data_IF_512448489928
#
_entry.id   IF_512448489928
#
_cell.length_a   1.000
_cell.length_b   1.000
_cell.length_c   1.000
_cell.angle_alpha   90.00
_cell.angle_beta   90.00
_cell.angle_gamma   90.00
#
_symmetry.space_group_name_H-M   'P 1'
#
loop_
_entity.id
_entity.type
_entity.pdbx_description
1 polymer ?
#
# COMPACT_ATOMS: atom_id res chain seq x y z
N UNK A 1 16.13 8.89 -0.47
CA UNK A 1 15.75 8.84 1.34
C UNK A 1 15.06 10.25 0.78
N UNK A 2 13.51 10.51 1.51
CA UNK A 2 13.07 11.97 1.44
C UNK A 2 14.08 12.41 2.70
N UNK A 3 14.56 13.76 2.13
CA UNK A 3 15.02 14.66 2.40
C UNK A 3 14.66 14.67 4.55
N UNK A 4 13.81 14.83 4.48
CA UNK A 4 12.85 15.08 5.87
C UNK A 4 13.12 14.20 7.32
N UNK A 5 12.97 12.88 6.46
CA UNK A 5 13.15 11.79 7.60
C UNK A 5 14.33 10.31 7.23
N UNK A 6 15.16 10.59 8.87
CA UNK A 6 15.89 8.89 8.57
C UNK A 6 14.94 8.06 9.54
N UNK A 7 15.37 6.78 8.99
CA UNK A 7 14.62 5.74 9.52
C UNK A 7 15.64 5.19 10.54
N UNK A 8 15.05 4.70 11.58
CA UNK A 8 15.39 4.46 13.33
C UNK A 8 15.05 3.02 13.03
N UNK A 9 16.28 2.34 13.04
CA UNK A 9 16.06 0.74 13.53
C UNK A 9 14.68 0.47 14.84
N UNK A 10 13.81 0.17 15.30
CA UNK A 10 12.75 -0.27 16.21
C UNK A 10 13.26 -1.21 16.88
N UNK A 11 14.01 -2.39 16.36
CA UNK A 11 14.53 -3.47 16.85
C UNK A 11 16.03 -3.37 16.92
N UNK A 12 16.63 -2.47 16.61
CA UNK A 12 18.39 -2.69 16.92
C UNK A 12 18.83 -3.08 18.58
N UNK A 13 17.95 -2.79 19.50
CA UNK A 13 18.38 -3.66 20.82
C UNK A 13 17.74 -4.86 21.14
N UNK A 14 17.27 -5.52 19.94
CA UNK A 14 16.96 -6.75 20.08
C UNK A 14 18.12 -7.87 18.93
N UNK A 15 18.99 -7.46 19.07
CA UNK A 15 19.98 -8.26 17.75
C UNK A 15 19.97 -7.91 16.39
N UNK A 16 19.36 -7.29 15.81
CA UNK A 16 18.70 -7.76 14.19
C UNK A 16 20.07 -6.95 14.01
N UNK A 17 20.74 -7.72 12.77
CA UNK A 17 22.01 -7.68 11.92
C UNK A 17 21.54 -7.73 10.28
N UNK A 18 21.94 -7.17 8.95
CA UNK A 18 22.28 -7.61 7.69
C UNK A 18 21.83 -8.72 7.62
N UNK A 19 20.71 -8.82 6.61
CA UNK A 19 20.42 -8.54 6.05
C UNK A 19 19.42 -7.27 6.16
N UNK A 20 18.92 -7.60 7.47
CA UNK A 20 17.68 -7.37 8.40
C UNK A 20 17.40 -6.23 8.62
N UNK A 21 18.64 -5.25 8.77
CA UNK A 21 18.49 -3.93 9.13
C UNK A 21 17.72 -2.82 8.60
N UNK A 22 18.23 -1.77 8.83
CA UNK A 22 17.79 -0.37 7.89
C UNK A 22 19.38 0.36 7.60
N UNK A 23 18.30 1.09 6.67
CA UNK A 23 19.77 2.04 5.97
C UNK A 23 20.44 1.16 5.22
N UNK A 24 21.67 1.54 5.62
CA UNK A 24 23.34 0.48 5.18
C UNK A 24 23.00 -0.97 5.81
N UNK A 25 22.65 -1.19 6.27
CA UNK A 25 22.36 -2.75 6.83
C UNK A 25 21.06 -3.34 6.22
N UNK A 26 20.08 -3.04 5.75
CA UNK A 26 18.75 -3.60 5.36
C UNK A 26 18.64 -3.06 3.26
N UNK A 27 17.44 -3.93 2.97
CA UNK A 27 17.53 -3.98 1.80
C UNK A 27 16.05 -3.25 1.75
N UNK A 28 16.51 -2.03 0.96
CA UNK A 28 15.14 -1.07 0.72
C UNK A 28 13.94 -1.31 0.54
N UNK A 29 13.88 -2.93 -0.48
CA UNK A 29 12.42 -3.38 -0.54
C UNK A 29 12.12 -3.85 0.50
N UNK A 30 12.58 -4.35 1.19
CA UNK A 30 12.19 -4.93 2.77
C UNK A 30 11.86 -4.14 3.84
N UNK A 31 12.95 -3.20 3.82
CA UNK A 31 12.59 -2.13 4.43
C UNK A 31 11.25 -1.55 4.64
N UNK A 32 10.85 -1.31 3.19
CA UNK A 32 9.21 -1.31 3.08
C UNK A 32 8.71 -2.12 4.17
N UNK A 33 8.66 -2.81 3.45
CA UNK A 33 7.44 -3.61 4.36
C UNK A 33 7.75 -3.96 5.70
N UNK A 34 9.16 -3.72 6.25
CA UNK A 34 9.57 -3.37 7.98
C UNK A 34 8.47 -2.06 8.83
N UNK A 35 8.58 -0.76 7.36
CA UNK A 35 8.12 0.27 8.15
C UNK A 35 6.60 0.00 8.22
N UNK A 36 5.62 -0.83 7.00
CA UNK A 36 4.34 -1.18 7.18
C UNK A 36 3.96 -2.25 7.99
N UNK A 37 5.05 -2.54 8.38
CA UNK A 37 4.74 -3.48 9.83
C UNK A 37 4.73 -3.29 10.84
N UNK A 38 5.23 -1.89 11.40
CA UNK A 38 5.29 -1.38 12.82
C UNK A 38 6.89 -1.48 13.11
N UNK A 39 8.21 -1.79 12.44
CA UNK A 39 9.26 -2.18 13.02
C UNK A 39 10.12 -1.12 13.36
N UNK A 40 9.91 0.25 13.13
CA UNK A 40 10.91 1.09 12.87
C UNK A 40 10.28 2.39 13.34
N UNK A 41 11.47 3.20 13.34
CA UNK A 41 11.05 4.64 13.86
C UNK A 41 11.15 5.40 12.75
N UNK A 42 10.49 6.85 12.34
CA UNK A 42 10.58 8.04 11.50
C UNK A 42 11.80 9.10 12.75
N UNK A 43 12.68 9.62 12.33
CA UNK A 43 13.40 10.75 12.99
C UNK A 43 12.98 12.00 12.20
N UNK A 44 12.73 12.54 12.52
CA UNK A 44 12.59 14.19 11.94
C UNK A 44 13.61 14.74 12.11
N UNK A 45 14.44 15.18 10.54
CA UNK A 45 15.59 15.82 10.49
C UNK A 45 15.53 17.19 10.85
N UNK A 46 14.82 18.17 10.50
CA UNK A 46 14.18 19.20 11.13
C UNK A 46 13.71 19.79 12.31
N UNK A 47 13.15 18.73 13.03
CA UNK A 47 12.80 19.39 14.71
C UNK A 47 13.28 17.76 15.81
N UNK A 48 14.26 17.02 15.09
CA UNK A 48 14.59 16.09 15.67
C UNK A 48 13.99 15.34 16.63
N UNK A 49 12.16 15.12 16.20
CA UNK A 49 11.29 14.41 16.85
C UNK A 49 11.22 13.17 15.84
N UNK A 50 10.54 12.19 16.91
CA UNK A 50 10.57 10.45 16.61
C UNK A 50 9.17 10.09 16.40
N UNK A 51 8.82 9.49 15.40
CA UNK A 51 7.48 8.77 14.89
C UNK A 51 7.77 7.37 14.95
N UNK A 52 7.19 7.01 16.48
CA UNK A 52 7.05 5.04 16.57
C UNK A 52 5.84 4.84 15.70
N UNK A 53 6.62 4.15 14.74
CA UNK A 53 5.47 3.37 13.61
C UNK A 53 5.56 2.26 14.38
N UNK A 54 4.08 1.78 14.96
CA UNK A 54 3.68 0.62 15.55
C UNK A 54 2.54 -0.21 14.68
N UNK A 55 1.84 0.51 14.06
CA UNK A 55 0.76 -0.11 13.24
C UNK A 55 0.86 -0.79 12.35
N UNK A 56 1.21 -2.64 12.44
CA UNK A 56 1.35 -3.49 11.47
C UNK A 56 0.20 -3.58 9.98
N UNK A 57 0.15 -2.71 9.37
CA UNK A 57 -1.01 -3.32 8.15
C UNK A 57 -1.11 -4.40 7.50
N UNK A 58 -0.44 -5.63 8.08
CA UNK A 58 -0.96 -6.88 7.80
C UNK A 58 -2.04 -7.95 8.83
N UNK A 59 -1.73 -6.79 10.07
CA UNK A 59 -2.80 -7.67 10.86
C UNK A 59 -3.44 -6.09 11.60
N UNK A 60 -3.65 -5.45 10.55
CA UNK A 60 -4.09 -4.07 11.08
C UNK A 60 -4.64 -3.76 12.37
N UNK A 61 -3.00 -4.27 13.43
CA UNK A 61 -2.69 -4.04 14.84
C UNK A 61 -2.15 -3.00 14.77
N UNK A 62 -2.18 -2.76 16.41
CA UNK A 62 -1.00 -2.40 16.91
C UNK A 62 -0.03 -3.43 17.58
N UNK A 63 1.44 -3.26 17.24
CA UNK A 63 2.45 -4.07 17.12
C UNK A 63 3.49 -3.92 18.36
N UNK A 64 3.80 -4.66 19.50
CA UNK A 64 4.58 -4.81 20.46
C UNK A 64 5.87 -5.11 19.74
N UNK A 65 6.74 -4.28 19.91
CA UNK A 65 8.46 -4.68 19.42
C UNK A 65 8.89 -6.23 20.79
N UNK A 66 9.09 -7.36 20.13
CA UNK A 66 9.70 -8.44 20.65
C UNK A 66 10.80 -9.02 19.31
N UNK A 67 11.57 -10.05 20.55
CA UNK A 67 13.44 -10.07 19.65
C UNK A 67 12.05 -10.93 18.47
N UNK A 68 10.80 -12.00 18.27
CA UNK A 68 10.15 -12.61 17.75
C UNK A 68 9.68 -11.55 16.22
N UNK A 69 9.64 -10.60 16.57
CA UNK A 69 9.08 -9.60 15.72
C UNK A 69 9.30 -9.54 14.11
N UNK A 70 10.86 -10.02 14.02
CA UNK A 70 11.11 -9.79 12.11
C UNK A 70 10.43 -11.66 11.88
N UNK A 71 10.90 -12.59 12.76
CA UNK A 71 10.10 -13.69 12.60
C UNK A 71 8.91 -13.94 11.92
N UNK A 72 7.94 -13.27 13.01
CA UNK A 72 6.43 -12.89 12.38
C UNK A 72 6.35 -12.12 11.65
N UNK A 73 6.82 -11.05 11.09
CA UNK A 73 6.44 -10.63 9.99
C UNK A 73 7.62 -11.39 8.29
N UNK A 74 8.03 -12.40 8.61
CA UNK A 74 8.48 -13.06 7.09
C UNK A 74 7.33 -14.10 7.12
N UNK A 75 6.53 -14.48 8.11
CA UNK A 75 5.97 -15.79 8.29
C UNK A 75 4.50 -14.97 7.94
N UNK A 76 4.37 -14.29 8.12
CA UNK A 76 3.00 -13.57 7.43
C UNK A 76 3.17 -12.79 6.18
N UNK A 77 4.22 -12.54 5.78
CA UNK A 77 4.56 -11.86 4.66
C UNK A 77 4.55 -13.22 3.46
N UNK A 78 5.16 -14.29 3.47
CA UNK A 78 5.26 -15.40 2.81
C UNK A 78 4.54 -16.23 3.15
N UNK A 79 3.21 -16.45 4.30
CA UNK A 79 2.43 -17.73 4.32
C UNK A 79 3.06 -18.74 5.07
N UNK A 80 4.24 -18.66 5.74
CA UNK A 80 4.85 -19.16 6.51
C UNK A 80 6.12 -20.27 5.44
N UNK A 81 5.86 -20.58 3.84
CA UNK A 81 6.74 -20.54 2.96
C UNK A 81 7.64 -20.31 2.94
N UNK A 82 8.23 -19.90 3.55
CA UNK A 82 9.85 -19.10 3.82
C UNK A 82 10.68 -19.66 5.16
N UNK A 83 11.54 -19.71 5.55
CA UNK A 83 12.29 -19.61 7.01
C UNK A 83 12.58 -18.25 6.84
N UNK A 84 13.34 -17.75 8.21
CA UNK A 84 14.34 -16.78 8.21
C UNK A 84 15.98 -16.71 7.61
N UNK A 85 16.32 -18.65 7.16
CA UNK A 85 17.56 -18.56 6.89
C UNK A 85 17.27 -18.10 4.80
N UNK A 86 16.36 -18.47 4.62
CA UNK A 86 15.75 -18.50 3.25
C UNK A 86 15.60 -16.77 2.53
N UNK A 87 14.86 -16.02 3.67
CA UNK A 87 14.99 -14.53 3.59
C UNK A 87 15.90 -14.30 3.22
N UNK A 88 17.11 -14.32 4.58
CA UNK A 88 18.70 -14.20 4.72
C UNK A 88 19.08 -13.95 3.32
N UNK A 89 19.03 -15.21 2.63
CA UNK A 89 19.67 -15.73 1.60
C UNK A 89 19.49 -14.68 0.29
N UNK A 90 17.93 -14.82 -0.22
CA UNK A 90 17.60 -13.74 -0.77
C UNK A 90 17.92 -12.18 -0.72
N UNK A 91 17.85 -11.73 0.49
CA UNK A 91 17.60 -10.48 0.34
C UNK A 91 19.49 -10.25 0.56
N UNK A 92 19.90 -10.99 0.99
CA UNK A 92 21.49 -10.71 0.12
C UNK A 92 22.08 -10.95 -0.94
N UNK A 93 21.24 -11.86 -1.75
CA UNK A 93 21.00 -11.82 -3.10
C UNK A 93 20.81 -10.49 -4.09
N UNK A 94 19.92 -9.89 -3.18
CA UNK A 94 18.70 -8.75 -3.64
C UNK A 94 19.30 -7.11 -3.03
N UNK A 95 20.24 -7.19 -2.16
CA UNK A 95 20.36 -5.54 -1.92
C UNK A 95 21.26 -4.83 -3.01
N UNK A 96 21.51 -4.72 -3.95
CA UNK A 96 21.19 -3.78 -4.78
C UNK A 96 20.57 -3.79 -5.74
N UNK A 97 19.46 -5.12 -6.01
CA UNK A 97 18.92 -4.93 -7.62
C UNK A 97 17.53 -3.71 -6.95
N UNK A 98 17.48 -2.59 -8.49
CA UNK A 98 16.22 -1.70 -8.13
C UNK A 98 16.60 -0.51 -7.19
N UNK A 99 17.48 -0.18 -6.52
CA UNK A 99 17.77 0.11 -5.19
C UNK A 99 17.28 1.88 -5.35
N UNK A 100 17.23 2.20 -6.21
CA UNK A 100 16.95 3.94 -6.37
C UNK A 100 15.17 4.04 -6.16
N UNK A 101 14.79 2.78 -7.10
CA UNK A 101 12.89 2.86 -7.63
C UNK A 101 13.08 2.59 -5.55
N UNK A 102 13.50 1.54 -4.84
CA UNK A 102 12.54 1.11 -3.72
C UNK A 102 12.92 2.05 -2.88
N UNK A 103 13.77 2.72 -2.93
CA UNK A 103 14.13 4.45 -1.85
C UNK A 103 13.10 5.57 -2.32
N UNK A 104 12.48 5.53 -3.67
CA UNK A 104 11.59 6.58 -3.72
C UNK A 104 10.45 5.99 -3.35
N UNK A 105 9.87 4.56 -3.37
CA UNK A 105 8.55 4.09 -2.37
C UNK A 105 9.03 3.75 -1.11
N UNK A 106 9.86 3.36 -0.69
CA UNK A 106 10.38 3.59 0.78
C UNK A 106 10.01 5.38 1.67
N UNK A 107 10.47 6.35 0.89
CA UNK A 107 10.22 7.93 1.04
C UNK A 107 9.86 8.10 1.17
N UNK A 108 8.06 7.98 -0.22
CA UNK A 108 6.63 8.33 0.06
C UNK A 108 5.99 7.20 1.06
N UNK A 109 6.17 5.88 1.74
CA UNK A 109 6.12 5.83 2.63
C UNK A 109 6.27 6.17 3.79
N UNK A 110 7.60 6.89 4.18
CA UNK A 110 8.11 7.39 5.49
C UNK A 110 6.91 8.77 5.19
N UNK A 111 6.27 9.29 4.35
CA UNK A 111 5.64 10.81 4.06
C UNK A 111 4.31 10.74 4.55
N UNK A 112 3.76 9.65 4.17
CA UNK A 112 2.40 9.29 4.16
C UNK A 112 2.16 8.92 5.58
N UNK A 113 3.25 7.79 6.40
CA UNK A 113 2.80 7.23 7.62
C UNK A 113 3.22 8.65 8.47
N UNK A 114 4.46 9.50 8.21
CA UNK A 114 4.17 10.80 9.04
C UNK A 114 2.53 11.51 9.25
N UNK A 115 2.28 11.89 7.99
CA UNK A 115 1.41 12.62 7.86
C UNK A 115 0.34 12.22 8.57
N UNK A 116 -0.26 11.04 8.24
CA UNK A 116 -1.18 9.65 9.44
C UNK A 116 -0.80 10.10 10.31
N UNK A 117 0.09 9.61 11.14
CA UNK A 117 0.58 10.08 12.42
C UNK A 117 0.29 11.61 13.30
N UNK A 118 0.15 12.24 12.29
CA UNK A 118 -0.16 13.85 12.46
C UNK A 118 -1.47 14.19 12.49
N UNK A 119 -2.50 13.41 12.22
CA UNK A 119 -3.94 13.04 11.63
C UNK A 119 -4.17 14.16 9.95
N UNK A 120 -2.84 14.14 9.52
CA UNK A 120 -3.46 14.77 7.80
C UNK A 120 -3.63 13.82 6.98
N UNK A 121 -5.16 13.56 7.13
CA UNK A 121 -5.57 12.70 6.23
C UNK A 121 -5.31 12.66 4.42
N UNK A 122 -5.12 13.33 4.65
CA UNK A 122 -5.28 14.55 2.93
C UNK A 122 -4.00 14.55 2.11
N UNK A 123 -3.15 14.50 2.75
CA UNK A 123 -1.65 14.47 2.82
C UNK A 123 -0.94 13.28 2.49
N UNK A 124 -1.86 12.20 3.72
CA UNK A 124 -0.82 11.09 3.26
C UNK A 124 -1.58 10.26 2.33
N UNK A 125 -3.09 10.53 2.12
CA UNK A 125 -4.17 10.08 0.69
C UNK A 125 -3.10 10.56 -0.46
N UNK A 126 -2.60 12.06 -0.78
CA UNK A 126 -2.08 12.28 -2.19
C UNK A 126 -0.23 11.53 -2.11
N UNK A 127 0.44 11.02 -0.90
CA UNK A 127 1.38 10.25 -1.24
C UNK A 127 1.14 8.95 -1.09
N UNK A 128 -0.22 8.31 -0.79
CA UNK A 128 -0.69 6.67 -1.10
C UNK A 128 -1.15 6.62 -2.80
N UNK A 129 -1.53 7.98 -3.41
CA UNK A 129 -1.65 8.38 -4.38
C UNK A 129 -0.61 8.13 -5.79
N UNK A 130 0.68 8.33 -5.17
CA UNK A 130 1.73 9.00 -5.55
C UNK A 130 2.83 7.43 -5.53
N UNK A 131 2.57 6.82 -4.59
CA UNK A 131 2.60 5.08 -4.31
C UNK A 131 2.32 4.77 -5.32
N UNK A 132 1.21 4.55 -5.46
CA UNK A 132 0.12 3.52 -6.55
C UNK A 132 0.54 4.68 -7.85
N UNK A 133 0.96 5.71 -8.13
CA UNK A 133 1.29 6.22 -9.82
C UNK A 133 2.95 5.69 -10.13
N UNK A 134 3.48 5.88 -9.01
CA UNK A 134 5.05 4.98 -9.34
C UNK A 134 5.11 3.84 -9.19
N UNK A 135 4.05 2.60 -8.89
CA UNK A 135 4.15 1.59 -8.77
C UNK A 135 3.60 1.18 -10.18
N UNK A 136 2.24 1.91 -10.13
CA UNK A 136 0.97 1.22 -11.23
C UNK A 136 1.85 0.78 -12.55
N UNK A 137 3.39 0.70 -13.06
CA UNK A 137 3.99 0.08 -14.38
C UNK A 137 4.72 -0.52 -13.65
N UNK A 138 5.56 0.17 -12.46
CA UNK A 138 7.22 -0.59 -11.92
C UNK A 138 6.77 -1.94 -11.59
N UNK A 139 5.44 -1.97 -10.75
CA UNK A 139 5.44 -3.31 -10.00
C UNK A 139 4.82 -4.82 -11.01
N UNK A 140 4.27 -4.31 -12.16
CA UNK A 140 3.98 -5.67 -13.58
C UNK A 140 5.33 -5.83 -13.93
N UNK A 141 6.13 -4.92 -14.08
CA UNK A 141 7.90 -5.31 -15.02
C UNK A 141 8.20 -6.02 -13.92
N UNK A 142 8.36 -5.79 -12.29
CA UNK A 142 9.06 -6.79 -11.44
C UNK A 142 8.74 -7.83 -11.57
N UNK A 143 7.05 -7.95 -11.33
CA UNK A 143 6.81 -9.30 -11.59
C UNK A 143 7.11 -10.15 -12.97
N UNK A 144 6.50 -9.59 -13.87
CA UNK A 144 7.01 -10.34 -15.33
C UNK A 144 8.74 -10.40 -15.03
N UNK A 145 9.86 -9.89 -14.61
CA UNK A 145 11.15 -10.03 -14.83
C UNK A 145 11.43 -11.28 -14.13
N UNK A 146 10.60 -12.08 -13.11
CA UNK A 146 11.12 -13.16 -12.43
C UNK A 146 10.60 -14.49 -12.32
N UNK A 147 9.71 -14.39 -13.66
CA UNK A 147 8.88 -15.46 -14.11
C UNK A 147 10.09 -15.65 -15.32
N UNK A 148 10.30 -17.47 -14.86
CA UNK A 148 11.44 -18.04 -15.41
C UNK A 148 10.67 -19.33 -16.92
N UNK A 149 9.32 -19.18 -17.52
CA UNK A 149 8.56 -19.43 -18.42
C UNK A 149 7.95 -18.09 -19.18
N UNK A 150 9.20 -17.78 -20.06
CA UNK A 150 8.83 -16.68 -21.23
C UNK A 150 7.54 -16.93 -21.77
N UNK A 151 6.77 -17.60 -22.04
CA UNK A 151 5.32 -18.12 -22.34
C UNK A 151 4.51 -17.45 -21.68
N UNK A 152 4.51 -17.78 -20.10
CA UNK A 152 3.94 -16.52 -19.07
C UNK A 152 4.14 -15.90 -19.00
N UNK A 153 5.58 -15.00 -18.72
CA UNK A 153 5.91 -13.55 -19.08
C UNK A 153 5.27 -13.02 -20.43
N UNK A 154 5.22 -13.50 -21.60
CA UNK A 154 4.82 -13.20 -22.72
C UNK A 154 3.20 -13.19 -22.64
N UNK A 155 2.46 -14.24 -22.25
CA UNK A 155 1.14 -13.79 -22.17
C UNK A 155 0.85 -12.87 -20.85
N UNK A 156 1.47 -12.76 -20.43
CA UNK A 156 1.38 -11.48 -19.18
C UNK A 156 1.32 -10.15 -19.86
N UNK A 157 2.42 -9.87 -20.58
CA UNK A 157 2.63 -8.60 -21.16
C UNK A 157 1.85 -8.17 -21.99
N UNK A 158 1.58 -9.17 -23.06
CA UNK A 158 -0.03 -9.21 -23.88
C UNK A 158 -1.02 -9.10 -23.19
N UNK A 159 -0.99 -9.70 -22.18
CA UNK A 159 -2.53 -9.17 -21.96
C UNK A 159 -2.48 -8.23 -20.46
N UNK A 160 -1.63 -7.20 -21.02
CA UNK A 160 -1.67 -5.54 -20.57
C UNK A 160 -2.31 -4.95 -21.77
N UNK A 161 -3.22 -3.87 -21.26
CA UNK A 161 -3.35 -2.73 -22.55
C UNK A 161 -2.36 -2.05 -23.20
N UNK A 162 -2.94 -2.99 -24.84
CA UNK A 162 -1.65 -1.88 -25.59
C UNK A 162 -2.19 -1.00 -26.49
N UNK A 163 -3.49 0.19 -25.82
CA UNK A 163 -4.04 1.31 -26.57
C UNK A 163 -3.19 2.20 -25.66
N UNK A 164 -2.35 3.02 -26.09
CA UNK A 164 -2.01 4.12 -25.17
C UNK A 164 -2.64 5.30 -24.79
N UNK A 165 -4.12 5.44 -24.78
CA UNK A 165 -4.93 5.76 -24.52
C UNK A 165 -5.47 5.20 -22.97
N UNK A 166 -5.11 4.05 -22.83
CA UNK A 166 -5.97 3.33 -21.76
C UNK A 166 -4.83 3.61 -20.25
N UNK A 167 -3.76 4.15 -20.52
CA UNK A 167 -2.68 4.56 -19.27
C UNK A 167 -2.12 3.62 -18.60
N UNK A 168 -1.39 4.35 -17.45
CA UNK A 168 -0.41 3.54 -17.14
C UNK A 168 -1.98 2.37 -15.67
N UNK A 169 -2.67 3.51 -15.76
CA UNK A 169 -4.13 3.10 -14.58
C UNK A 169 -4.40 1.35 -15.11
N UNK A 170 -4.80 1.37 -16.39
CA UNK A 170 -4.98 0.18 -17.10
C UNK A 170 -4.30 -0.61 -16.62
N UNK A 171 -3.01 -0.51 -17.21
CA UNK A 171 -2.14 -1.69 -16.91
C UNK A 171 -2.07 -2.21 -15.64
N UNK A 172 -1.82 -1.31 -14.75
CA UNK A 172 -1.98 -1.49 -12.76
C UNK A 172 -3.31 -2.43 -12.62
N UNK A 173 -4.40 -2.23 -13.25
CA UNK A 173 -5.69 -3.05 -13.08
C UNK A 173 -5.58 -4.04 -13.05
N UNK A 174 -5.12 -4.62 -14.65
CA UNK A 174 -5.13 -5.79 -15.46
C UNK A 174 -3.70 -6.52 -14.22
N UNK A 175 -2.91 -6.01 -14.20
CA UNK A 175 -1.87 -6.09 -13.22
C UNK A 175 -2.82 -7.16 -11.76
N UNK A 176 -2.95 -6.70 -10.64
CA UNK A 176 -3.87 -6.23 -10.05
C UNK A 176 -4.77 -7.64 -9.91
N UNK A 177 -5.25 -7.83 -10.88
CA UNK A 177 -6.38 -8.69 -11.17
C UNK A 177 -5.89 -9.89 -11.20
N UNK A 178 -4.47 -10.32 -11.67
CA UNK A 178 -2.98 -11.73 -11.80
C UNK A 178 -3.29 -11.52 -10.86
N UNK A 179 -2.54 -10.43 -9.76
CA UNK A 179 -2.29 -11.16 -8.75
C UNK A 179 -3.18 -11.44 -7.72
N UNK A 180 -4.38 -10.75 -7.61
CA UNK A 180 -5.13 -11.32 -6.88
C UNK A 180 -5.78 -12.84 -6.86
N UNK A 181 -5.97 -13.47 -8.41
CA UNK A 181 -5.57 -14.56 -8.62
C UNK A 181 -4.63 -15.32 -8.12
N UNK A 182 -3.29 -15.09 -8.44
CA UNK A 182 -2.10 -15.76 -8.12
C UNK A 182 -1.76 -15.86 -6.67
N UNK A 183 -2.11 -14.92 -5.68
CA UNK A 183 -2.14 -14.55 -4.47
C UNK A 183 -3.39 -14.72 -3.75
N UNK A 184 -4.11 -15.69 -4.24
CA UNK A 184 -5.39 -16.15 -3.43
C UNK A 184 -6.56 -15.18 -3.00
N UNK A 185 -6.33 -13.60 -3.50
CA UNK A 185 -6.86 -12.42 -2.68
C UNK A 185 -8.52 -12.60 -3.46
N UNK A 186 -8.61 -13.27 -4.76
CA UNK A 186 -10.00 -13.08 -5.82
C UNK A 186 -11.42 -12.54 -4.92
N UNK A 187 -11.63 -13.52 -3.65
CA UNK A 187 -12.01 -13.06 -2.74
C UNK A 187 -12.44 -12.15 -1.66
N UNK A 188 -11.28 -11.36 -1.65
CA UNK A 188 -10.37 -10.52 -0.73
C UNK A 188 -11.16 -9.53 -1.23
N UNK A 189 -11.79 -8.84 0.02
CA UNK A 189 -12.38 -7.85 0.17
C UNK A 189 -11.24 -6.37 1.15
N UNK A 190 -11.31 -5.16 0.41
CA UNK A 190 -10.92 -4.19 1.47
C UNK A 190 -12.26 -3.63 2.77
N UNK A 191 -11.78 -3.56 3.48
CA UNK A 191 -13.24 -2.91 4.30
C UNK A 191 -12.85 -1.31 4.69
N UNK A 192 -13.63 -0.77 4.59
CA UNK A 192 -13.13 1.05 5.03
C UNK A 192 -14.37 1.00 5.46
N UNK A 193 -14.31 1.44 6.83
CA UNK A 193 -15.12 1.87 8.32
C UNK A 193 -14.76 3.36 8.12
N UNK A 194 -16.19 3.76 7.87
CA UNK A 194 -16.46 5.49 7.49
C UNK A 194 -16.75 6.38 8.75
N UNK A 195 -18.14 5.18 9.49
CA UNK A 195 -18.54 5.95 10.48
C UNK A 195 -17.69 7.21 11.69
N UNK A 196 -18.46 8.25 11.81
CA UNK A 196 -18.04 8.69 12.51
C UNK A 196 -19.19 9.01 13.97
N UNK A 197 -19.64 8.44 13.84
CA UNK A 197 -21.20 8.32 14.94
C UNK A 197 -22.44 9.69 14.88
N UNK A 198 -22.05 10.02 13.85
CA UNK A 198 -22.97 10.99 12.91
C UNK A 198 -23.89 10.66 11.89
N UNK A 199 -25.26 10.22 11.80
CA UNK A 199 -26.05 9.21 11.21
C UNK A 199 -25.76 10.17 10.07
N UNK A 200 -26.15 11.92 10.06
CA UNK A 200 -26.10 12.61 8.72
C UNK A 200 -24.92 12.94 7.73
N UNK A 201 -23.85 12.94 8.73
CA UNK A 201 -22.76 13.09 8.06
C UNK A 201 -22.14 11.62 7.17
N UNK A 202 -23.06 10.35 8.13
CA UNK A 202 -22.17 9.09 7.28
C UNK A 202 -23.15 8.43 6.26
N UNK A 203 -24.29 9.14 6.22
CA UNK A 203 -25.52 9.05 5.10
C UNK A 203 -25.08 10.07 3.64
N UNK A 204 -24.02 11.02 4.38
CA UNK A 204 -23.95 12.18 3.39
C UNK A 204 -22.49 11.54 2.35
N UNK A 205 -21.66 10.95 3.29
CA UNK A 205 -20.55 10.51 3.00
C UNK A 205 -20.55 9.00 2.14
N UNK A 206 -21.53 7.92 2.57
CA UNK A 206 -22.08 6.77 1.67
C UNK A 206 -22.76 7.37 0.31
N UNK A 207 -23.31 8.45 0.47
CA UNK A 207 -24.18 8.28 -0.95
C UNK A 207 -23.26 9.23 -1.81
N UNK A 208 -22.27 9.99 -1.49
CA UNK A 208 -21.15 10.27 -2.29
C UNK A 208 -20.63 9.84 -2.90
N UNK A 209 -19.98 8.67 -2.15
CA UNK A 209 -18.85 7.63 -2.39
C UNK A 209 -19.86 6.65 -3.38
N UNK A 210 -20.97 5.72 -3.24
CA UNK A 210 -21.79 5.76 -4.03
C UNK A 210 -21.80 6.02 -5.43
N UNK A 211 -22.13 7.67 -5.92
CA UNK A 211 -22.56 8.08 -6.72
C UNK A 211 -21.39 8.44 -7.93
N UNK A 212 -20.42 9.02 -6.68
CA UNK A 212 -19.20 9.77 -7.66
C UNK A 212 -18.32 8.79 -7.82
N UNK A 213 -18.09 7.97 -7.21
CA UNK A 213 -17.10 6.85 -7.20
C UNK A 213 -17.47 5.53 -7.41
N UNK A 214 -18.60 4.98 -6.71
CA UNK A 214 -18.72 3.29 -7.34
C UNK A 214 -19.44 3.63 -8.65
N UNK A 215 -20.02 4.10 -9.07
CA UNK A 215 -21.14 4.00 -9.77
C UNK A 215 -20.46 5.11 -11.28
N UNK A 216 -19.73 5.58 -10.91
CA UNK A 216 -18.51 6.23 -12.08
C UNK A 216 -18.00 5.56 -12.93
N UNK A 217 -17.56 4.09 -11.82
CA UNK A 217 -16.31 3.54 -12.50
C UNK A 217 -17.01 2.08 -12.73
N UNK A 218 -18.40 1.66 -12.19
CA UNK A 218 -19.56 0.53 -12.44
C UNK A 218 -18.54 -0.24 -11.29
N UNK A 219 -17.96 0.28 -10.25
CA UNK A 219 -17.21 -0.98 -9.39
C UNK A 219 -18.12 -1.89 -9.09
N UNK A 220 -18.14 -3.14 -8.56
CA UNK A 220 -18.49 -4.02 -7.66
C UNK A 220 -18.89 -3.96 -6.47
N UNK A 221 -17.95 -3.04 -6.02
CA UNK A 221 -18.03 -2.54 -4.47
C UNK A 221 -19.27 -2.62 -3.93
N UNK A 222 -19.43 -2.79 -2.48
CA UNK A 222 -21.09 -2.66 -1.93
C UNK A 222 -20.64 -1.47 -0.43
N UNK A 223 -21.93 -1.05 0.16
CA UNK A 223 -22.21 -0.23 0.90
C UNK A 223 -22.93 -1.04 1.85
N UNK A 224 -21.97 -1.17 3.01
CA UNK A 224 -22.61 -1.65 4.26
C UNK A 224 -23.33 -0.88 5.18
N UNK A 225 -24.70 -0.40 5.40
CA UNK A 225 -24.71 0.85 6.50
C UNK A 225 -25.11 0.47 7.78
N UNK A 226 -25.32 -1.04 8.51
CA UNK A 226 -25.75 -0.89 9.49
C UNK A 226 -24.34 -1.69 9.98
N UNK A 227 -23.05 -1.95 9.30
CA UNK A 227 -21.87 -2.32 9.90
C UNK A 227 -20.84 -0.78 9.48
N UNK A 228 -21.47 0.14 8.91
CA UNK A 228 -20.90 1.28 8.93
C UNK A 228 -19.26 1.37 8.12
N UNK A 229 -19.67 0.23 6.68
CA UNK A 229 -18.38 0.17 5.37
C UNK A 229 -18.76 -0.26 4.89
N UNK A 230 -17.74 0.30 4.01
CA UNK A 230 -18.04 0.03 2.27
C UNK A 230 -16.74 -1.13 2.55
N UNK A 231 -16.93 -2.19 0.95
CA UNK A 231 -16.48 -3.49 1.05
C UNK A 231 -16.23 -3.47 -0.54
N UNK A 232 -15.07 -3.19 -0.74
CA UNK A 232 -14.37 -2.96 -2.17
C UNK A 232 -13.27 -4.38 -2.32
N UNK A 233 -13.89 -5.03 -3.34
CA UNK A 233 -12.66 -5.98 -3.86
C UNK A 233 -11.56 -5.86 -3.93
N UNK A 234 -10.42 -6.59 -3.44
CA UNK A 234 -9.47 -6.18 -3.82
C UNK A 234 -8.61 -5.71 -5.11
N UNK A 235 -9.34 -6.15 -6.02
CA UNK A 235 -9.01 -6.20 -7.41
C UNK A 235 -9.32 -5.08 -8.07
N UNK A 236 -10.46 -4.14 -7.58
CA UNK A 236 -11.06 -3.39 -7.56
C UNK A 236 -10.58 -1.67 -7.03
N UNK A 237 -10.02 -2.11 -5.90
CA UNK A 237 -9.32 -0.83 -4.82
C UNK A 237 -8.22 0.06 -5.71
N UNK A 238 -7.66 -0.15 -6.42
CA UNK A 238 -6.72 1.44 -7.61
C UNK A 238 -8.15 1.88 -8.06
N UNK A 239 -8.69 1.49 -8.77
CA UNK A 239 -9.75 1.80 -9.23
C UNK A 239 -10.50 2.95 -8.56
N UNK A 240 -11.48 2.68 -7.42
CA UNK A 240 -11.77 3.23 -6.19
C UNK A 240 -11.09 4.25 -5.75
N UNK A 241 -9.70 4.00 -5.42
CA UNK A 241 -9.21 4.70 -4.98
C UNK A 241 -8.67 5.76 -5.77
N UNK A 242 -8.11 5.95 -7.41
CA UNK A 242 -7.79 6.84 -8.31
C UNK A 242 -9.05 7.63 -8.70
N UNK A 243 -9.81 6.93 -8.52
CA UNK A 243 -11.38 8.06 -8.89
C UNK A 243 -11.92 8.61 -8.16
N UNK A 244 -11.82 8.32 -6.33
CA UNK A 244 -11.73 9.14 -5.38
C UNK A 244 -11.12 10.12 -5.29
N UNK A 245 -9.81 9.90 -5.54
CA UNK A 245 -8.52 11.39 -6.16
C UNK A 245 -9.06 12.39 -6.80
N UNK A 246 -9.79 11.53 -8.13
CA UNK A 246 -10.36 12.82 -8.89
C UNK A 246 -11.68 13.10 -9.19
N UNK A 247 -11.96 12.73 -8.07
CA UNK A 247 -13.51 13.28 -7.63
C UNK A 247 -13.84 13.97 -6.42
N UNK A 248 -12.19 14.00 -5.83
CA UNK A 248 -11.79 14.44 -4.86
C UNK A 248 -11.09 16.38 -5.19
N UNK A 249 -10.59 16.40 -6.26
CA UNK A 249 -9.47 17.19 -6.67
C UNK A 249 -10.00 17.84 -8.21
N UNK A 250 -10.70 17.30 -8.78
CA UNK A 250 -11.10 17.46 -10.33
C UNK A 250 -11.74 19.18 -10.21
N UNK A 251 -11.10 20.22 -11.32
CA UNK A 251 -11.70 21.54 -11.22
C UNK A 251 -13.19 21.40 -10.90
N UNK A 252 -14.02 22.47 -10.66
CA UNK A 252 -15.74 23.04 -10.18
C UNK A 252 -15.85 23.03 -12.14
N UNK A 253 -15.54 22.31 -12.80
CA UNK A 253 -16.34 22.31 -14.34
C UNK A 253 -16.58 21.10 -14.85
N UNK A 254 -16.73 19.90 -13.73
CA UNK A 254 -16.94 18.25 -13.99
C UNK A 254 -18.51 18.83 -12.88
N UNK A 255 -19.53 18.38 -13.29
CA UNK A 255 -20.68 18.73 -11.97
C UNK A 255 -21.16 17.70 -10.85
N UNK A 256 -19.90 16.61 -11.01
CA UNK A 256 -19.72 15.50 -10.04
C UNK A 256 -18.80 15.27 -9.60
N UNK A 257 -18.71 16.22 -8.76
CA UNK A 257 -17.01 16.05 -7.29
C UNK A 257 -17.65 15.79 -5.76
N UNK A 258 -17.18 15.36 -5.29
CA UNK A 258 -17.36 15.43 -3.47
C UNK A 258 -17.37 16.52 -3.27
N UNK A 259 -18.74 16.66 -2.83
CA UNK A 259 -19.09 17.85 -1.79
C UNK A 259 -18.29 18.26 -0.13
N UNK A 260 -16.71 18.87 0.29
CA UNK A 260 -16.34 18.81 0.74
C UNK A 260 -17.06 19.10 2.34
N UNK A 261 -17.86 20.42 1.23
CA UNK A 261 -18.40 21.54 2.71
C UNK A 261 -19.22 20.22 3.66
N UNK A 262 -19.91 19.13 2.95
CA UNK A 262 -20.87 18.36 3.50
C UNK A 262 -20.27 17.39 4.63
N UNK A 263 -19.03 17.24 4.02
CA UNK A 263 -18.11 16.18 4.07
C UNK A 263 -17.04 16.65 5.76
N UNK A 264 -17.04 18.04 6.14
CA UNK A 264 -16.20 18.08 6.51
C UNK A 264 -14.74 18.04 6.32
N UNK A 265 -14.53 18.43 5.17
CA UNK A 265 -13.25 18.75 4.37
C UNK A 265 -12.37 17.74 4.07
N UNK A 266 -11.40 18.18 3.23
CA UNK A 266 -10.88 16.61 2.34
C UNK A 266 -10.20 15.58 3.66
N UNK A 267 -9.45 16.44 4.90
CA UNK A 267 -9.14 15.10 5.80
C UNK A 267 -10.01 14.49 6.13
N UNK A 268 -11.49 14.88 6.74
CA UNK A 268 -11.97 14.41 7.13
C UNK A 268 -13.16 12.69 5.95
N UNK A 269 -12.99 13.15 4.65
CA UNK A 269 -13.41 12.66 3.61
C UNK A 269 -12.27 11.48 3.42
N UNK A 270 -10.63 11.77 3.18
CA UNK A 270 -9.83 10.89 3.69
C UNK A 270 -9.35 9.84 4.33
N UNK A 271 -9.87 10.24 5.27
CA UNK A 271 -9.31 9.64 6.69
C UNK A 271 -9.56 8.04 6.92
N UNK A 272 -10.91 7.58 6.33
CA UNK A 272 -11.63 6.35 6.18
C UNK A 272 -10.34 5.77 5.29
N UNK A 273 -9.98 6.21 4.36
CA UNK A 273 -8.67 5.27 3.06
C UNK A 273 -7.82 4.70 3.50
N UNK A 274 -7.56 5.42 4.63
CA UNK A 274 -5.83 5.67 4.93
C UNK A 274 -5.12 4.05 5.05
N UNK A 275 -6.04 3.57 6.55
CA UNK A 275 -5.42 1.96 6.88
C UNK A 275 -5.62 1.40 5.44
N UNK A 276 -6.83 1.29 5.23
CA UNK A 276 -7.35 0.11 4.37
C UNK A 276 -6.01 0.07 2.92
N UNK A 277 -5.69 1.42 2.40
CA UNK A 277 -4.87 1.83 1.64
C UNK A 277 -3.87 0.83 2.05
N UNK A 278 -3.14 1.26 3.13
CA UNK A 278 -2.15 1.18 3.61
C UNK A 278 -1.96 -0.79 3.45
N UNK A 279 -2.99 -1.11 4.23
CA UNK A 279 -3.16 -2.88 3.86
C UNK A 279 -3.10 -3.03 2.87
N UNK A 280 -4.14 -2.80 1.95
CA UNK A 280 -3.73 -3.41 0.72
C UNK A 280 -2.33 -3.26 -0.06
N UNK A 281 -1.64 -1.90 0.04
CA UNK A 281 -1.06 -1.94 -0.38
C UNK A 281 0.54 -2.83 0.21
N UNK A 282 0.37 -2.89 1.40
CA UNK A 282 1.44 -4.27 2.18
C UNK A 282 1.50 -5.46 1.53
N UNK A 283 -0.08 -6.25 1.23
CA UNK A 283 -0.52 -6.97 0.71
C UNK A 283 0.31 -7.07 -0.82
N UNK A 284 0.02 -6.33 -1.50
CA UNK A 284 0.86 -6.31 -2.71
C UNK A 284 2.06 -6.41 -2.68
N UNK A 285 2.69 -5.68 -1.56
CA UNK A 285 4.17 -5.46 -1.28
C UNK A 285 4.58 -7.35 -1.33
N UNK A 286 4.23 -7.66 -0.15
CA UNK A 286 4.25 -9.33 0.13
C UNK A 286 4.05 -10.34 -1.34
N UNK A 287 3.13 -9.80 -2.36
CA UNK A 287 3.26 -11.00 -3.08
C UNK A 287 4.36 -10.70 -3.94
N UNK A 288 4.71 -9.10 -4.56
CA UNK A 288 6.29 -8.62 -5.21
C UNK A 288 7.07 -9.62 -4.44
N UNK A 289 7.07 -9.51 -3.21
CA UNK A 289 8.51 -10.09 -2.65
C UNK A 289 8.99 -11.41 -2.72
N UNK A 290 7.60 -12.14 -2.22
CA UNK A 290 7.32 -13.58 -2.67
C UNK A 290 8.24 -13.86 -3.57
N UNK A 291 7.17 -13.30 -4.90
CA UNK A 291 7.87 -13.34 -5.98
C UNK A 291 9.02 -13.73 -6.75
N UNK A 292 9.53 -12.37 -5.88
CA UNK A 292 10.81 -12.47 -6.08
C UNK A 292 11.90 -13.26 -5.26
N UNK A 293 11.81 -13.56 -4.52
CA UNK A 293 11.96 -14.59 -3.62
C UNK A 293 12.55 -16.19 -4.11
N UNK A 294 11.07 -16.23 -5.12
CA UNK A 294 10.96 -17.57 -5.51
C UNK A 294 12.14 -17.82 -6.80
N UNK A 295 12.55 -17.02 -7.09
CA UNK A 295 14.21 -16.84 -7.78
C UNK A 295 15.52 -17.00 -7.22
N UNK A 296 15.19 -17.48 -6.28
CA UNK A 296 17.15 -17.16 -5.47
C UNK A 296 17.07 -18.43 -4.38
N UNK A 297 16.33 -19.13 -3.88
CA UNK A 297 16.03 -20.21 -3.25
C UNK A 297 14.91 -21.33 -3.95
#
# INVERSE_FOLDING_TARGET
MPSTFKIKDGLSQLGIRKPFGVNEEGVHAFECLRILCGTVNLHNKSDGSVIKLRNCFLTQAVRKLKVNSLKEIINSAFDGDMSLDDVDKYLSKTSGVNKDFWMKVKGELCLTLACWSKNQYTRAFLHIYRLIEMTSVALPLFYASVEHNYLKSLEFLKGLPQNPRDGDLAIFRKFVSILAKEGGYEKLKMEVFYSKGDLTWDARYTKQIYDYVISAERLTASIDTAASKIDIPFSEFPSFFVTFRNRLFHSMLSAENLDLDQLGGSDAACEPLINPALNWFTMMLCVILKQNAARYI
#
